data_IF_507771260479
#
_entry.id   IF_507771260479
#
_cell.length_a   1.000
_cell.length_b   1.000
_cell.length_c   1.000
_cell.angle_alpha   90.00
_cell.angle_beta   90.00
_cell.angle_gamma   90.00
#
_symmetry.space_group_name_H-M   'P 1'
#
loop_
_entity.id
_entity.type
_entity.pdbx_description
1 polymer ?
#
# COMPACT_ATOMS: atom_id res chain seq x y z
N UNK A 1 16.45 13.70 7.29
CA UNK A 1 15.63 13.71 6.14
C UNK A 1 14.38 12.32 6.42
N UNK A 2 13.13 13.01 6.05
CA UNK A 2 11.87 12.33 6.88
C UNK A 2 11.77 11.50 5.24
N UNK A 3 11.00 9.82 5.77
CA UNK A 3 10.84 9.45 4.32
C UNK A 3 9.83 9.71 4.23
N UNK A 4 9.89 9.36 2.93
CA UNK A 4 7.81 10.28 1.66
C UNK A 4 7.08 9.11 1.93
N UNK A 5 6.30 9.40 2.56
CA UNK A 5 4.78 8.61 2.45
C UNK A 5 4.47 8.73 1.50
N UNK A 6 3.96 7.12 1.11
CA UNK A 6 3.52 7.02 -0.24
C UNK A 6 2.08 6.29 -0.41
N UNK A 7 1.32 6.98 -0.92
CA UNK A 7 -0.37 5.91 -0.71
C UNK A 7 -0.40 5.88 -2.76
N UNK A 8 -1.19 4.69 -2.79
CA UNK A 8 -1.68 4.10 -4.36
C UNK A 8 -3.17 3.66 -3.97
N UNK A 9 -3.99 4.25 -4.89
CA UNK A 9 -5.41 3.60 -4.92
C UNK A 9 -5.11 2.40 -5.38
N UNK A 10 -5.69 1.29 -4.64
CA UNK A 10 -5.16 -0.14 -4.48
C UNK A 10 -6.40 -1.21 -4.85
N UNK A 11 -6.31 -1.88 -5.82
CA UNK A 11 -7.18 -3.38 -6.00
C UNK A 11 -7.24 -4.29 -5.10
N UNK A 12 -7.68 -3.87 -3.61
CA UNK A 12 -7.23 -4.65 -2.79
C UNK A 12 -8.03 -6.19 -2.54
N UNK A 13 -9.35 -6.15 -3.43
CA UNK A 13 -10.24 -7.44 -3.78
C UNK A 13 -9.90 -8.30 -5.16
N UNK A 14 -9.20 -7.79 -5.57
CA UNK A 14 -8.70 -8.19 -6.58
C UNK A 14 -7.08 -9.37 -6.24
N UNK A 15 -6.11 -8.46 -5.36
CA UNK A 15 -5.03 -8.44 -4.57
C UNK A 15 -5.22 -9.69 -3.89
N UNK A 16 -6.37 -10.00 -3.07
CA UNK A 16 -7.15 -11.01 -1.87
C UNK A 16 -7.63 -12.20 -2.57
N UNK A 17 -7.94 -11.97 -3.93
CA UNK A 17 -8.52 -13.04 -4.92
C UNK A 17 -7.47 -13.87 -5.29
N UNK A 18 -6.23 -13.09 -5.87
CA UNK A 18 -5.20 -14.00 -6.57
C UNK A 18 -3.93 -13.74 -5.95
N UNK A 19 -3.37 -12.80 -5.70
CA UNK A 19 -2.06 -12.51 -5.55
C UNK A 19 -1.67 -12.87 -4.51
N UNK A 20 -2.48 -12.85 -3.47
CA UNK A 20 -2.23 -12.71 -1.89
C UNK A 20 -2.00 -13.77 -1.43
N UNK A 21 -2.84 -15.00 -1.69
CA UNK A 21 -2.34 -16.74 -1.31
C UNK A 21 -0.99 -16.82 -1.67
N UNK A 22 -0.79 -16.70 -3.01
CA UNK A 22 0.52 -17.03 -3.54
C UNK A 22 1.83 -16.00 -2.74
N UNK A 23 1.88 -14.51 -2.64
CA UNK A 23 2.48 -13.96 -1.96
C UNK A 23 2.83 -14.39 -0.64
N UNK A 24 1.59 -14.81 0.21
CA UNK A 24 1.76 -15.24 1.49
C UNK A 24 2.58 -16.36 1.63
N UNK A 25 2.28 -17.64 1.13
CA UNK A 25 2.77 -18.99 0.62
C UNK A 25 4.35 -18.45 0.85
N UNK A 26 4.71 -17.85 -0.47
CA UNK A 26 6.28 -17.25 -0.87
C UNK A 26 6.92 -16.82 0.09
N UNK A 27 6.51 -16.27 1.13
CA UNK A 27 6.88 -15.29 2.29
C UNK A 27 6.96 -16.19 3.34
N UNK A 28 6.54 -17.19 3.48
CA UNK A 28 6.19 -18.68 4.33
C UNK A 28 7.47 -19.41 4.28
N UNK A 29 7.34 -20.00 2.59
CA UNK A 29 8.22 -21.10 2.43
C UNK A 29 9.68 -20.89 1.30
N UNK A 30 9.57 -19.55 1.04
CA UNK A 30 10.47 -19.09 0.31
C UNK A 30 10.33 -19.45 -1.30
N UNK A 31 9.50 -20.19 -1.37
CA UNK A 31 8.90 -20.93 -2.68
C UNK A 31 8.25 -19.92 -3.39
N UNK A 32 9.44 -19.19 -4.63
CA UNK A 32 9.14 -17.83 -5.23
C UNK A 32 8.30 -18.20 -6.65
N UNK A 33 8.68 -19.36 -7.08
CA UNK A 33 8.44 -20.23 -8.75
C UNK A 33 6.62 -19.39 -9.03
N UNK A 34 5.89 -19.74 -8.10
CA UNK A 34 4.39 -19.00 -8.73
C UNK A 34 4.22 -17.71 -8.26
N UNK A 35 4.60 -17.25 -8.06
CA UNK A 35 5.03 -15.75 -7.80
C UNK A 35 5.68 -15.46 -9.54
N UNK A 36 6.53 -15.87 -9.58
CA UNK A 36 7.49 -15.79 -11.41
C UNK A 36 6.40 -16.54 -11.66
N UNK A 37 5.39 -17.45 -11.57
CA UNK A 37 4.45 -17.41 -12.49
C UNK A 37 3.39 -16.52 -13.01
N UNK A 38 2.86 -15.88 -11.95
CA UNK A 38 2.16 -14.98 -12.12
C UNK A 38 2.74 -14.00 -12.29
N UNK A 39 3.81 -13.29 -12.41
CA UNK A 39 4.55 -12.03 -13.01
C UNK A 39 4.03 -12.30 -14.81
N UNK A 40 4.70 -13.64 -15.44
CA UNK A 40 4.83 -14.19 -16.41
C UNK A 40 3.56 -14.32 -17.13
N UNK A 41 2.25 -14.62 -16.40
CA UNK A 41 0.90 -15.14 -17.28
C UNK A 41 0.45 -13.25 -17.02
N UNK A 42 0.57 -11.76 -16.31
CA UNK A 42 0.27 -11.22 -16.58
C UNK A 42 0.64 -9.87 -16.53
N UNK A 43 1.99 -10.03 -17.89
CA UNK A 43 3.14 -9.35 -18.14
C UNK A 43 2.51 -8.03 -18.64
N UNK A 44 1.26 -8.18 -19.37
CA UNK A 44 -0.01 -7.13 -19.94
C UNK A 44 0.18 -6.21 -18.80
N UNK A 45 -0.13 -6.20 -17.24
CA UNK A 45 -1.08 -5.17 -16.45
C UNK A 45 0.55 -5.17 -15.48
N UNK A 46 1.66 -6.34 -15.40
CA UNK A 46 2.58 -5.63 -14.57
C UNK A 46 3.46 -4.90 -14.96
N UNK A 47 4.12 -4.28 -14.42
CA UNK A 47 5.07 -2.82 -14.39
C UNK A 47 6.30 -2.83 -13.73
N UNK A 48 7.43 -2.07 -13.83
CA UNK A 48 8.48 -1.91 -12.49
C UNK A 48 7.62 -0.90 -11.53
N UNK A 49 8.31 -1.84 -10.39
CA UNK A 49 7.63 -0.36 -9.41
C UNK A 49 8.59 0.61 -9.10
N UNK A 50 9.18 0.83 -9.94
CA UNK A 50 10.20 2.16 -9.72
C UNK A 50 9.58 2.98 -10.82
N UNK A 51 9.63 2.63 -12.17
CA UNK A 51 9.56 3.26 -13.39
C UNK A 51 7.81 3.55 -13.49
N UNK A 52 7.11 2.71 -13.40
CA UNK A 52 5.71 2.22 -13.96
C UNK A 52 5.87 2.11 -15.37
N UNK A 53 6.80 1.23 -15.85
CA UNK A 53 6.89 1.28 -17.43
C UNK A 53 6.41 -0.36 -17.69
N UNK A 54 6.82 -0.84 -18.61
CA UNK A 54 5.85 -2.15 -18.95
C UNK A 54 7.47 -3.04 -18.91
N UNK A 55 7.44 -4.23 -17.83
CA UNK A 55 8.59 -4.95 -17.93
C UNK A 55 9.28 -5.32 -19.18
N UNK A 56 10.59 -4.82 -19.30
CA UNK A 56 11.72 -5.52 -20.57
C UNK A 56 11.63 -7.11 -20.38
N UNK A 57 11.94 -7.99 -21.57
CA UNK A 57 11.98 -9.02 -21.67
C UNK A 57 13.39 -9.44 -20.19
N UNK A 58 13.95 -9.02 -20.17
CA UNK A 58 15.27 -9.30 -18.56
C UNK A 58 14.94 -9.12 -17.29
N UNK A 59 14.12 -8.74 -17.40
CA UNK A 59 13.60 -7.67 -16.39
C UNK A 59 13.64 -8.29 -14.81
N UNK A 60 14.06 -9.83 -15.04
CA UNK A 60 14.61 -11.05 -13.51
C UNK A 60 15.92 -10.58 -13.49
N UNK A 61 17.30 -10.11 -14.68
CA UNK A 61 18.22 -9.39 -14.42
C UNK A 61 18.61 -8.38 -13.12
N UNK A 62 17.34 -7.42 -13.44
CA UNK A 62 17.61 -6.66 -12.44
C UNK A 62 17.42 -6.39 -10.80
N UNK A 63 16.92 -7.55 -10.52
CA UNK A 63 16.53 -8.06 -8.95
C UNK A 63 17.87 -8.58 -8.75
N UNK A 64 18.06 -8.45 -7.41
CA UNK A 64 19.08 -8.40 -6.62
C UNK A 64 19.19 -9.45 -5.97
N UNK A 65 18.28 -9.78 -5.34
CA UNK A 65 17.81 -10.74 -3.93
C UNK A 65 16.58 -11.77 -4.57
N UNK A 66 16.24 -11.64 -5.40
CA UNK A 66 14.93 -12.78 -6.26
C UNK A 66 14.51 -13.46 -5.05
N UNK A 67 14.07 -12.80 -3.87
CA UNK A 67 12.81 -13.42 -2.69
C UNK A 67 11.47 -12.81 -3.00
N UNK A 68 11.03 -13.83 -2.26
CA UNK A 68 9.50 -13.32 -2.43
C UNK A 68 9.30 -11.89 -2.08
N UNK A 69 10.17 -10.93 -1.56
CA UNK A 69 9.95 -9.68 -1.32
C UNK A 69 9.91 -8.85 -2.80
N UNK A 70 11.33 -9.13 -3.25
CA UNK A 70 11.33 -8.28 -4.90
C UNK A 70 10.07 -8.85 -5.79
N UNK A 71 10.07 -9.90 -6.04
CA UNK A 71 9.24 -10.62 -6.65
C UNK A 71 7.94 -10.27 -6.36
N UNK A 72 7.36 -10.22 -5.26
CA UNK A 72 5.93 -9.81 -4.75
C UNK A 72 6.29 -7.81 -4.93
N UNK A 73 6.85 -7.16 -4.74
CA UNK A 73 6.66 -5.62 -4.96
C UNK A 73 6.46 -5.71 -6.61
N UNK A 74 7.59 -6.39 -7.79
CA UNK A 74 6.49 -5.99 -8.88
C UNK A 74 5.51 -6.88 -9.41
N UNK A 75 4.86 -8.15 -8.58
CA UNK A 75 3.40 -8.40 -8.63
C UNK A 75 2.78 -7.58 -8.65
N UNK A 76 2.41 -7.02 -7.26
CA UNK A 76 1.95 -5.97 -6.71
C UNK A 76 1.17 -4.84 -7.55
N UNK A 77 2.08 -4.49 -8.28
CA UNK A 77 1.89 -3.40 -9.52
C UNK A 77 1.00 -3.80 -10.66
N UNK A 78 0.74 -5.09 -10.53
CA UNK A 78 -0.93 -5.44 -11.12
C UNK A 78 -2.09 -4.38 -10.48
N UNK A 79 -2.23 -4.47 -9.17
CA UNK A 79 -3.08 -3.89 -8.57
C UNK A 79 -3.18 -2.31 -8.12
N UNK A 80 -2.34 -1.47 -8.87
CA UNK A 80 -2.04 -0.50 -8.53
C UNK A 80 -1.77 0.30 -9.62
N UNK A 81 -1.28 1.65 -9.74
CA UNK A 81 -0.14 2.46 -10.27
C UNK A 81 0.85 3.70 -9.61
N UNK A 82 1.35 3.39 -10.06
CA UNK A 82 2.74 4.46 -9.39
C UNK A 82 2.51 5.73 -9.65
N UNK A 83 1.73 5.75 -10.90
CA UNK A 83 1.38 7.39 -11.70
C UNK A 83 0.08 8.24 -10.21
N UNK A 84 -0.52 7.15 -9.69
CA UNK A 84 -1.57 7.24 -9.21
C UNK A 84 -1.33 7.72 -7.64
N UNK A 85 -0.02 7.91 -7.31
CA UNK A 85 0.40 8.23 -6.13
C UNK A 85 -0.61 9.57 -5.34
N UNK A 86 -0.57 9.50 -4.21
CA UNK A 86 -1.52 10.32 -3.10
C UNK A 86 -1.32 9.98 -1.90
N UNK A 87 -0.26 10.03 -1.17
CA UNK A 87 0.32 9.83 -0.58
C UNK A 87 0.67 11.00 1.09
N UNK A 88 0.98 11.25 2.17
CA UNK A 88 0.91 12.12 2.65
C UNK A 88 2.72 12.99 2.09
N UNK A 89 3.26 12.23 1.44
CA UNK A 89 4.92 12.57 1.68
C UNK A 89 5.41 12.95 2.99
N UNK A 90 6.39 14.17 3.11
CA UNK A 90 7.45 14.29 4.26
C UNK A 90 6.31 14.52 5.14
N UNK A 91 4.85 15.26 5.09
CA UNK A 91 3.83 15.87 6.41
C UNK A 91 3.15 14.60 6.90
N UNK A 92 3.65 13.24 6.32
CA UNK A 92 3.04 11.87 7.20
C UNK A 92 3.10 12.32 9.17
N UNK A 93 4.31 13.05 9.23
CA UNK A 93 4.53 12.57 10.88
C UNK A 93 3.81 12.99 11.52
N UNK A 94 3.63 14.31 11.22
CA UNK A 94 2.36 15.58 11.81
C UNK A 94 1.25 14.77 11.93
N UNK A 95 0.50 14.39 10.40
CA UNK A 95 -0.63 13.89 10.35
C UNK A 95 -0.88 12.86 11.56
N UNK A 96 0.82 11.70 11.79
CA UNK A 96 0.12 10.37 12.63
C UNK A 96 0.33 11.04 13.96
N UNK A 97 0.85 12.32 14.57
CA UNK A 97 0.82 12.80 15.79
C UNK A 97 -0.58 13.50 16.53
N UNK A 98 -1.15 14.51 15.17
CA UNK A 98 -2.17 15.18 15.48
C UNK A 98 -3.37 13.82 15.15
N UNK A 99 -3.14 12.77 14.55
CA UNK A 99 -4.63 11.91 14.68
C UNK A 99 -4.41 10.68 15.87
N UNK A 100 -3.28 10.72 16.42
CA UNK A 100 -3.13 10.18 17.36
C UNK A 100 -3.06 10.63 19.22
N UNK A 101 -3.60 12.41 18.94
CA UNK A 101 -4.73 12.64 19.63
C UNK A 101 -5.93 13.36 19.76
N UNK A 102 -6.42 12.63 18.27
CA UNK A 102 -7.71 13.95 18.05
C UNK A 102 -8.46 12.05 17.83
N UNK A 103 -8.28 11.93 17.34
CA UNK A 103 -9.16 10.21 16.42
C UNK A 103 -8.94 8.53 17.21
N UNK A 104 -10.22 8.62 17.75
CA UNK A 104 -10.29 6.85 19.10
C UNK A 104 -9.51 6.17 17.66
N UNK A 105 -8.57 5.37 18.27
CA UNK A 105 -8.10 4.36 17.75
C UNK A 105 -6.57 4.11 17.54
N UNK A 106 -6.31 3.12 16.77
CA UNK A 106 -5.01 3.03 16.33
C UNK A 106 -4.31 3.67 15.29
N UNK A 107 -3.70 5.01 15.65
CA UNK A 107 -3.12 6.41 14.61
C UNK A 107 -2.52 5.62 13.81
N UNK A 108 -1.57 4.70 13.97
CA UNK A 108 -0.63 4.31 12.80
C UNK A 108 -1.23 3.40 11.75
N UNK A 109 -2.11 2.18 12.03
CA UNK A 109 -3.41 2.02 11.57
C UNK A 109 -4.28 2.47 10.65
N UNK A 110 -4.95 4.16 10.81
CA UNK A 110 -5.28 5.00 10.63
C UNK A 110 -4.54 5.35 9.22
N UNK A 111 -3.33 5.87 9.49
CA UNK A 111 -2.33 6.67 8.75
C UNK A 111 -1.90 5.59 7.59
N UNK A 112 -1.21 4.86 8.21
CA UNK A 112 -0.57 3.59 7.13
C UNK A 112 -1.52 2.26 6.52
N UNK A 113 -2.22 1.81 7.60
CA UNK A 113 -3.04 0.93 7.21
C UNK A 113 -2.39 -0.94 8.47
N UNK A 114 -2.32 -1.60 7.66
CA UNK A 114 -2.58 -3.16 8.00
C UNK A 114 -1.23 -3.64 7.39
N UNK A 115 0.03 -4.80 8.42
CA UNK A 115 0.87 -5.10 7.53
C UNK A 115 0.48 -6.78 6.68
N UNK A 116 0.65 -6.80 5.52
CA UNK A 116 0.37 -8.29 5.24
C UNK A 116 1.28 -9.45 4.83
N UNK A 117 0.98 -10.57 5.20
CA UNK A 117 1.85 -11.48 5.34
C UNK A 117 2.22 -12.45 6.38
N UNK A 118 3.06 -13.12 6.69
CA UNK A 118 3.10 -14.07 8.36
C UNK A 118 3.94 -13.22 9.03
N UNK A 119 3.37 -13.63 10.36
CA UNK A 119 4.01 -12.14 11.60
C UNK A 119 5.53 -11.82 11.85
N UNK A 120 6.73 -13.40 11.45
CA UNK A 120 8.19 -13.14 11.53
C UNK A 120 8.70 -12.51 9.97
N UNK A 121 7.73 -12.85 8.95
CA UNK A 121 8.53 -11.91 7.37
C UNK A 121 7.14 -11.68 6.72
N UNK A 122 6.60 -10.16 7.36
CA UNK A 122 5.64 -9.31 6.85
C UNK A 122 6.31 -9.08 5.61
N UNK A 123 4.81 -9.12 4.72
CA UNK A 123 6.02 -8.66 3.47
C UNK A 123 6.64 -7.06 4.05
N UNK A 124 7.23 -6.64 2.88
CA UNK A 124 8.27 -5.28 3.34
C UNK A 124 9.14 -4.83 1.81
N UNK A 125 9.08 -5.19 0.76
CA UNK A 125 9.80 -4.52 -0.51
C UNK A 125 11.65 -3.69 0.01
N UNK A 126 10.56 -2.99 0.43
CA UNK A 126 11.42 -1.54 0.48
C UNK A 126 12.32 -1.61 2.27
N UNK A 127 11.70 -2.73 3.37
CA UNK A 127 12.31 -2.97 4.25
C UNK A 127 12.05 -1.35 5.00
N UNK A 128 11.08 -0.65 4.70
CA UNK A 128 10.42 0.80 5.60
C UNK A 128 9.33 0.52 5.57
N UNK A 129 8.31 -0.55 5.03
CA UNK A 129 7.17 -0.71 5.43
C UNK A 129 6.32 -0.87 4.41
N UNK A 130 5.51 -1.56 4.48
CA UNK A 130 4.30 -1.83 3.17
C UNK A 130 2.79 -1.99 3.97
N UNK A 131 1.98 -1.63 3.99
CA UNK A 131 0.48 -1.47 4.23
C UNK A 131 -0.41 -1.45 3.65
N UNK A 132 -1.56 -1.98 4.28
CA UNK A 132 -2.52 -2.37 2.59
C UNK A 132 -4.12 -1.81 3.94
N UNK A 133 -4.45 -1.60 3.03
CA UNK A 133 -6.77 -1.06 3.63
C UNK A 133 -7.37 -1.33 2.32
N UNK A 134 -8.15 -2.05 2.99
CA UNK A 134 -9.06 -2.29 2.38
C UNK A 134 -10.29 -1.45 1.73
N UNK A 135 -11.29 -1.31 0.58
CA UNK A 135 -11.89 -0.11 0.53
C UNK A 135 -13.10 0.02 1.31
N UNK A 136 -13.43 -0.92 1.67
CA UNK A 136 -14.64 -1.17 3.18
C UNK A 136 -13.92 -0.12 4.26
N UNK A 137 -12.47 -0.56 4.67
CA UNK A 137 -12.25 0.43 5.83
C UNK A 137 -11.81 1.15 4.97
N UNK A 138 -11.42 1.82 4.27
CA UNK A 138 -11.17 2.91 3.47
C UNK A 138 -11.91 4.13 4.12
N UNK A 139 -13.35 3.63 3.78
CA UNK A 139 -14.83 4.16 4.44
C UNK A 139 -15.21 4.22 5.39
N UNK A 140 -14.66 3.38 6.15
CA UNK A 140 -14.88 3.32 7.82
C UNK A 140 -13.81 4.49 8.41
N UNK A 141 -12.72 4.35 7.69
CA UNK A 141 -11.48 5.66 8.07
C UNK A 141 -11.90 7.36 8.21
N UNK A 142 -12.58 7.15 7.25
CA UNK A 142 -13.06 8.08 6.23
C UNK A 142 -14.08 9.09 7.35
N UNK A 143 -14.89 8.18 7.57
CA UNK A 143 -16.20 8.42 8.48
C UNK A 143 -15.64 9.06 9.37
N UNK A 144 -14.50 8.29 10.13
CA UNK A 144 -14.00 8.46 11.65
C UNK A 144 -13.16 9.69 11.56
N UNK A 145 -12.43 10.00 10.42
CA UNK A 145 -11.77 11.55 10.69
C UNK A 145 -12.69 12.17 10.33
N UNK A 146 -13.76 12.45 9.35
CA UNK A 146 -14.73 13.72 8.87
C UNK A 146 -15.54 14.06 10.27
N UNK A 147 -15.83 12.50 11.14
CA UNK A 147 -16.71 12.84 12.65
C UNK A 147 -15.78 13.19 13.56
N UNK A 148 -14.76 13.53 13.37
CA UNK A 148 -13.89 14.53 13.77
C UNK A 148 -13.60 15.89 13.32
N UNK A 149 -13.54 15.94 12.26
CA UNK A 149 -13.43 17.26 11.54
C UNK A 149 -14.66 18.31 11.52
N UNK A 150 -15.87 17.67 12.01
CA UNK A 150 -16.78 17.77 11.57
C UNK A 150 -17.16 18.82 13.42
N UNK A 151 -16.65 18.76 14.49
CA UNK A 151 -16.59 18.66 15.82
C UNK A 151 -15.38 20.26 16.17
N UNK A 152 -14.58 20.00 15.30
CA UNK A 152 -13.24 20.66 15.59
C UNK A 152 -12.90 22.27 14.75
N UNK A 153 -12.65 22.74 15.43
CA UNK A 153 -11.59 24.38 14.65
C UNK A 153 -11.12 23.24 13.58
N UNK A 154 -10.88 24.21 12.14
CA UNK A 154 -10.05 23.30 11.06
C UNK A 154 -8.54 23.42 11.41
N UNK A 155 -8.21 21.55 11.37
CA UNK A 155 -6.77 20.90 11.14
C UNK A 155 -6.77 20.68 9.94
N UNK A 156 -5.53 21.00 9.31
CA UNK A 156 -4.71 20.70 7.81
C UNK A 156 -4.58 19.33 7.61
N UNK A 157 -3.76 19.14 8.93
CA UNK A 157 -3.05 17.33 8.87
C UNK A 157 -4.49 16.42 8.65
N UNK A 158 -5.52 17.14 9.51
CA UNK A 158 -6.60 15.75 9.50
C UNK A 158 -7.44 15.86 7.91
N UNK A 159 -7.57 17.37 7.07
CA UNK A 159 -7.67 17.30 6.14
C UNK A 159 -7.19 16.44 5.03
N UNK A 160 -5.34 16.80 4.97
CA UNK A 160 -5.05 15.98 4.68
C UNK A 160 -5.14 14.56 4.36
N UNK A 161 -5.33 13.95 5.47
CA UNK A 161 -5.49 12.35 5.70
C UNK A 161 -7.23 11.90 4.83
N UNK A 162 -8.04 13.02 5.41
CA UNK A 162 -9.32 12.90 4.71
C UNK A 162 -9.07 12.93 3.23
N UNK A 163 -8.32 13.99 2.92
CA UNK A 163 -8.30 14.08 1.28
C UNK A 163 -7.53 13.08 0.48
N UNK A 164 -6.73 11.71 1.33
CA UNK A 164 -5.96 10.80 0.85
C UNK A 164 -7.23 9.69 0.84
N UNK A 165 -7.47 9.62 2.26
CA UNK A 165 -9.17 8.22 2.29
C UNK A 165 -10.03 8.88 0.84
N UNK A 166 -10.64 10.03 0.84
CA UNK A 166 -11.76 10.40 0.22
C UNK A 166 -11.20 9.69 -1.31
N UNK A 167 -10.05 10.00 -1.81
CA UNK A 167 -9.54 9.68 -3.04
C UNK A 167 -9.63 8.28 -3.12
N UNK A 168 -9.43 7.54 -2.18
CA UNK A 168 -9.29 5.87 -2.64
C UNK A 168 -10.91 5.70 -2.39
N UNK A 169 -11.65 6.07 -1.96
CA UNK A 169 -13.33 5.78 -1.62
C UNK A 169 -13.99 6.39 -2.84
N UNK A 170 -13.10 6.98 -2.86
CA UNK A 170 -14.55 8.12 -4.28
C UNK A 170 -13.85 7.17 -5.51
N UNK A 171 -12.68 6.74 -5.72
CA UNK A 171 -12.33 5.72 -6.68
C UNK A 171 -13.05 3.88 -6.38
N UNK A 172 -13.52 3.87 -5.27
CA UNK A 172 -13.92 2.33 -4.67
C UNK A 172 -12.81 1.36 -4.64
N UNK A 173 -11.21 1.87 -4.37
CA UNK A 173 -10.58 1.17 -3.93
C UNK A 173 -10.10 1.08 -2.71
N UNK A 174 -9.07 0.08 -2.42
CA UNK A 174 -8.16 0.08 -0.85
C UNK A 174 -6.75 1.26 -1.27
N UNK A 175 -6.49 1.43 -0.46
CA UNK A 175 -5.07 1.80 -0.58
C UNK A 175 -3.74 0.93 -0.03
N UNK A 176 -3.01 1.14 -1.15
CA UNK A 176 -1.15 0.43 -0.44
C UNK A 176 -0.54 1.17 -0.36
N UNK A 177 0.36 1.81 0.94
CA UNK A 177 1.38 2.57 1.44
C UNK A 177 2.44 2.18 1.86
N UNK A 178 3.51 2.92 1.04
CA UNK A 178 5.23 2.69 1.28
C UNK A 178 5.61 3.82 1.64
N UNK A 179 7.00 3.40 1.23
CA UNK A 179 7.51 4.91 1.60
C UNK A 179 8.88 5.03 0.52
#
# INVERSE_FOLDING_TARGET
MSMDHKAYPFDHEGFSAELAPILRRALETGDVAPLVAFIEAHRDVVTDPYEGRPLPPDWQDRLKVRDAHEYGDYALTAYYRIRDERGLADVWQFVLEDVGNEVPGNAEELVLGTPFGPARNPFDPGKMGSFFRSAERAREDLAAVDAVIATRRYSTTLEDLARMLRRAVDAGRGLYVTF
#
